data_IF_247406895543
#
_entry.id   IF_247406895543
#
_cell.length_a   1.000
_cell.length_b   1.000
_cell.length_c   1.000
_cell.angle_alpha   90.00
_cell.angle_beta   90.00
_cell.angle_gamma   90.00
#
_symmetry.space_group_name_H-M   'P 1'
#
loop_
_entity.id
_entity.type
_entity.pdbx_description
1 polymer ?
#
# COMPACT_ATOMS: atom_id res chain seq x y z
N UNK A 1 13.09 14.64 -26.24
CA UNK A 1 12.09 15.48 -24.67
C UNK A 1 11.09 14.75 -24.91
N UNK A 2 10.79 14.36 -23.60
CA UNK A 2 8.95 14.00 -23.41
C UNK A 2 8.32 15.47 -23.43
N UNK A 3 7.29 15.52 -23.86
CA UNK A 3 6.04 16.41 -23.81
C UNK A 3 5.48 16.94 -22.41
N UNK A 4 6.13 18.23 -22.07
CA UNK A 4 5.83 18.66 -20.77
C UNK A 4 4.13 18.18 -20.58
N UNK A 5 3.38 18.39 -20.95
CA UNK A 5 1.87 18.11 -21.01
C UNK A 5 1.73 16.79 -20.35
N UNK A 6 2.11 15.86 -21.50
CA UNK A 6 1.92 14.12 -21.15
C UNK A 6 2.74 14.08 -19.42
N UNK A 7 3.77 14.80 -18.89
CA UNK A 7 4.41 14.39 -17.91
C UNK A 7 3.48 14.99 -16.55
N UNK A 8 2.64 16.03 -17.02
CA UNK A 8 1.40 16.60 -16.46
C UNK A 8 0.28 15.88 -15.67
N UNK A 9 0.00 14.84 -17.17
CA UNK A 9 -1.29 14.00 -17.14
C UNK A 9 -0.20 12.84 -16.07
N UNK A 10 0.85 12.35 -16.64
CA UNK A 10 1.25 11.09 -15.93
C UNK A 10 1.52 11.31 -14.29
N UNK A 11 2.22 12.33 -14.05
CA UNK A 11 2.03 12.32 -12.26
C UNK A 11 0.97 12.97 -12.08
N UNK A 12 -0.25 13.25 -12.34
CA UNK A 12 -1.83 13.54 -11.66
C UNK A 12 -2.40 12.08 -11.53
N UNK A 13 -2.59 11.32 -13.26
CA UNK A 13 -2.88 10.05 -12.83
C UNK A 13 -2.42 9.24 -11.74
N UNK A 14 -0.48 8.76 -11.28
CA UNK A 14 -0.08 8.46 -10.73
C UNK A 14 -0.11 8.84 -9.42
N UNK A 15 -0.75 10.28 -9.23
CA UNK A 15 -1.23 10.95 -7.76
C UNK A 15 -2.69 10.69 -7.09
N UNK A 16 -3.43 10.25 -8.16
CA UNK A 16 -4.74 9.62 -7.85
C UNK A 16 -5.16 8.66 -7.78
N UNK A 17 -4.09 7.57 -8.88
CA UNK A 17 -3.98 6.16 -8.37
C UNK A 17 -3.24 5.91 -7.21
N UNK A 18 -2.27 6.67 -6.65
CA UNK A 18 -1.77 6.06 -5.32
C UNK A 18 -2.86 6.44 -4.05
N UNK A 19 -3.20 7.38 -4.01
CA UNK A 19 -4.77 7.87 -3.36
C UNK A 19 -5.79 6.85 -3.04
N UNK A 20 -5.69 6.91 -4.52
CA UNK A 20 -7.21 5.41 -4.67
C UNK A 20 -6.86 4.40 -3.85
N UNK A 21 -5.07 3.73 -3.81
CA UNK A 21 -4.64 2.25 -3.43
C UNK A 21 -4.49 2.81 -2.04
N UNK A 22 -4.24 3.78 -1.42
CA UNK A 22 -4.29 4.56 0.10
C UNK A 22 -5.82 3.98 0.71
N UNK A 23 -6.91 4.55 -0.01
CA UNK A 23 -8.10 4.15 0.48
C UNK A 23 -8.40 2.92 0.80
N UNK A 24 -7.63 2.19 -0.61
CA UNK A 24 -7.81 0.35 -0.34
C UNK A 24 -7.00 -0.23 0.58
N UNK A 25 -6.47 0.18 0.76
CA UNK A 25 -5.19 0.07 2.00
C UNK A 25 -5.89 -0.02 3.42
N UNK A 26 -6.36 1.30 3.73
CA UNK A 26 -7.04 1.50 4.75
C UNK A 26 -8.28 0.68 4.67
N UNK A 27 -9.15 0.71 3.80
CA UNK A 27 -10.11 -0.30 3.39
C UNK A 27 -10.12 -1.79 4.29
N UNK A 28 -8.74 -2.66 3.10
CA UNK A 28 -8.26 -3.69 4.00
C UNK A 28 -7.59 -3.64 5.54
N UNK A 29 -7.09 -3.06 5.93
CA UNK A 29 -6.80 -2.40 7.64
C UNK A 29 -8.71 -2.39 8.47
N UNK A 30 -9.40 -1.93 8.01
CA UNK A 30 -10.57 -2.25 8.54
C UNK A 30 -11.41 -3.17 8.66
N UNK A 31 -10.91 -4.21 7.40
CA UNK A 31 -11.66 -5.46 7.48
C UNK A 31 -10.88 -6.82 8.53
N UNK A 32 -9.39 -6.31 8.10
CA UNK A 32 -8.15 -6.69 9.34
C UNK A 32 -8.96 -6.83 10.96
N UNK A 33 -9.68 -4.90 11.66
CA UNK A 33 -9.89 -4.77 12.83
C UNK A 33 -10.94 -5.41 13.11
N UNK A 34 -12.14 -5.64 12.02
CA UNK A 34 -13.28 -6.24 12.04
C UNK A 34 -13.41 -7.44 12.23
N UNK A 35 -12.42 -8.40 11.24
CA UNK A 35 -11.73 -9.85 11.40
C UNK A 35 -11.48 -9.60 13.12
N UNK A 36 -10.33 -9.32 13.31
CA UNK A 36 -9.97 -9.40 14.69
C UNK A 36 -10.82 -9.34 16.04
N UNK A 37 -11.86 -8.14 15.83
CA UNK A 37 -12.81 -7.73 17.23
C UNK A 37 -14.05 -8.95 17.04
N UNK A 38 -14.39 -9.34 15.68
CA UNK A 38 -15.17 -10.56 15.86
C UNK A 38 -14.38 -11.63 16.43
N UNK A 39 -13.42 -12.57 16.05
CA UNK A 39 -12.73 -13.69 16.77
C UNK A 39 -12.84 -12.82 18.61
N UNK A 40 -11.92 -12.15 19.06
CA UNK A 40 -11.78 -11.75 20.29
C UNK A 40 -13.01 -11.87 20.84
N UNK A 41 -14.48 -12.05 20.07
CA UNK A 41 -15.74 -12.34 20.85
C UNK A 41 -16.25 -13.46 20.89
N UNK A 42 -15.06 -14.25 20.27
CA UNK A 42 -15.61 -15.74 19.96
C UNK A 42 -17.04 -15.82 18.50
N UNK A 43 -16.91 -14.91 18.15
CA UNK A 43 -17.65 -14.82 16.24
C UNK A 43 -16.56 -14.70 15.54
N UNK A 44 -17.25 -15.79 14.41
CA UNK A 44 -16.60 -15.56 12.84
C UNK A 44 -17.48 -15.47 11.96
N UNK A 45 -16.86 -13.82 11.31
CA UNK A 45 -17.56 -13.58 10.34
C UNK A 45 -16.72 -13.78 8.72
N UNK A 46 -16.87 -15.08 8.36
CA UNK A 46 -16.53 -15.65 6.79
C UNK A 46 -16.59 -14.70 5.79
N UNK A 47 -17.59 -13.80 5.87
CA UNK A 47 -17.71 -13.14 4.45
C UNK A 47 -16.94 -11.73 4.81
N UNK A 48 -16.32 -11.20 5.88
CA UNK A 48 -15.77 -10.37 6.06
C UNK A 48 -14.03 -11.01 5.60
N UNK A 49 -13.75 -12.18 6.56
CA UNK A 49 -12.64 -12.81 6.22
C UNK A 49 -12.28 -13.15 4.77
N UNK A 50 -13.32 -13.72 4.21
CA UNK A 50 -13.60 -14.29 2.34
C UNK A 50 -12.56 -12.77 1.95
N UNK A 51 -13.49 -11.49 2.50
CA UNK A 51 -13.31 -10.02 1.24
C UNK A 51 -11.75 -9.56 1.90
N UNK A 52 -11.02 -9.67 2.90
CA UNK A 52 -9.68 -9.69 3.29
C UNK A 52 -8.88 -10.46 2.79
N UNK A 53 -9.15 -11.60 2.44
CA UNK A 53 -8.30 -12.95 1.84
C UNK A 53 -8.35 -12.70 0.38
N UNK A 54 -9.13 -11.89 0.07
CA UNK A 54 -9.66 -11.94 -1.73
C UNK A 54 -8.65 -11.01 -2.25
N UNK A 55 -8.98 -9.55 -1.71
CA UNK A 55 -8.12 -8.23 -2.04
C UNK A 55 -6.80 -7.99 -1.22
N UNK A 56 -6.36 -8.89 -0.68
CA UNK A 56 -5.04 -8.23 0.17
C UNK A 56 -4.18 -8.76 -0.93
N UNK A 57 -4.04 -10.00 -1.55
CA UNK A 57 -3.16 -10.50 -2.95
C UNK A 57 -3.28 -9.79 -4.10
N UNK A 58 -4.42 -8.84 -3.96
CA UNK A 58 -4.65 -8.20 -5.25
C UNK A 58 -3.87 -6.63 -4.92
N UNK A 59 -4.04 -5.91 -3.77
CA UNK A 59 -3.51 -4.98 -3.44
C UNK A 59 -1.96 -5.20 -3.15
N UNK A 60 -1.35 -6.28 -2.61
CA UNK A 60 0.04 -7.03 -2.79
C UNK A 60 0.87 -6.65 -3.87
N UNK A 61 -0.01 -6.85 -5.46
CA UNK A 61 0.87 -6.61 -6.46
C UNK A 61 0.62 -5.21 -6.74
N UNK A 62 -0.92 -4.60 -6.85
CA UNK A 62 -1.26 -3.44 -7.66
C UNK A 62 -0.24 -1.89 -6.58
N UNK A 63 -0.08 -2.24 -5.40
CA UNK A 63 0.28 -1.44 -4.61
C UNK A 63 1.83 -0.98 -4.89
N UNK A 64 2.59 -2.16 -5.01
CA UNK A 64 4.49 -1.70 -5.76
C UNK A 64 4.02 -1.91 -7.05
N UNK A 65 3.01 -1.72 -7.59
CA UNK A 65 3.00 -1.13 -9.24
C UNK A 65 2.92 0.15 -9.23
N UNK A 66 2.19 0.73 -8.29
CA UNK A 66 2.12 2.48 -8.59
C UNK A 66 3.61 2.84 -8.18
N UNK A 67 4.34 2.37 -6.89
CA UNK A 67 6.15 2.49 -7.21
C UNK A 67 6.72 3.00 -8.30
N UNK A 68 6.93 1.72 -8.80
CA UNK A 68 7.50 1.46 -9.95
C UNK A 68 7.07 2.26 -11.17
N UNK A 69 5.51 2.89 -11.41
CA UNK A 69 5.01 3.94 -12.37
C UNK A 69 5.23 4.92 -11.75
N UNK A 70 5.56 5.55 -10.24
CA UNK A 70 6.27 6.64 -9.77
C UNK A 70 7.83 6.76 -10.40
N UNK A 71 8.79 6.23 -10.21
CA UNK A 71 10.11 6.05 -10.59
C UNK A 71 10.30 6.06 -12.29
N UNK A 72 9.25 5.75 -13.20
CA UNK A 72 9.44 6.06 -14.40
C UNK A 72 8.78 7.71 -14.57
N UNK A 73 7.98 7.52 -14.12
CA UNK A 73 7.24 8.94 -14.09
C UNK A 73 8.22 10.35 -13.92
N UNK A 74 9.17 10.05 -12.74
CA UNK A 74 10.20 10.79 -12.30
C UNK A 74 11.52 10.80 -13.47
N UNK A 75 11.94 9.54 -13.52
CA UNK A 75 12.73 9.21 -14.55
C UNK A 75 12.60 9.74 -16.23
N UNK A 76 11.67 9.97 -16.65
CA UNK A 76 11.22 10.13 -17.53
C UNK A 76 11.07 11.78 -17.75
N UNK A 77 10.59 12.76 -16.59
CA UNK A 77 10.68 14.09 -16.14
C UNK A 77 12.46 14.55 -15.93
N UNK A 78 12.91 14.18 -15.32
CA UNK A 78 14.51 14.64 -14.50
C UNK A 78 15.34 13.87 -14.94
N UNK A 79 15.33 12.49 -15.40
CA UNK A 79 16.88 11.71 -16.11
C UNK A 79 17.56 11.23 -14.77
N UNK A 80 16.54 11.09 -13.65
CA UNK A 80 17.18 10.24 -12.65
C UNK A 80 16.04 9.93 -11.51
N UNK A 81 16.13 8.97 -10.70
CA UNK A 81 14.77 8.50 -10.13
C UNK A 81 14.90 9.19 -8.73
N UNK A 82 16.10 9.64 -7.96
CA UNK A 82 16.56 9.98 -6.64
C UNK A 82 16.26 11.88 -6.64
N UNK A 83 15.14 12.30 -7.36
CA UNK A 83 14.38 13.43 -7.24
C UNK A 83 14.04 13.88 -6.22
N UNK A 84 13.29 12.72 -5.14
CA UNK A 84 12.50 12.69 -4.37
C UNK A 84 12.75 12.16 -2.92
N UNK A 85 14.03 12.67 -2.64
CA UNK A 85 14.47 11.26 -2.15
C UNK A 85 13.64 10.54 -0.60
N UNK A 86 13.03 10.98 0.10
CA UNK A 86 11.76 11.63 1.29
C UNK A 86 10.45 10.21 0.52
N UNK A 87 10.23 10.69 -0.66
CA UNK A 87 8.95 10.28 -1.14
C UNK A 87 9.28 9.03 -2.26
N UNK A 88 10.54 8.86 -2.31
CA UNK A 88 10.91 7.50 -3.08
C UNK A 88 11.15 6.67 -1.81
N UNK A 89 12.04 6.86 -0.69
CA UNK A 89 12.84 6.24 0.13
C UNK A 89 11.03 5.57 1.00
N UNK A 90 9.89 6.46 1.19
CA UNK A 90 8.94 5.63 2.00
C UNK A 90 8.33 4.79 0.76
N UNK A 91 7.59 5.40 -0.32
CA UNK A 91 7.11 4.59 -1.34
C UNK A 91 8.34 3.14 -1.51
N UNK A 92 9.31 3.44 -0.85
CA UNK A 92 10.28 1.48 -1.45
C UNK A 92 9.45 0.78 -0.29
N UNK A 93 9.87 1.80 1.17
CA UNK A 93 9.64 0.74 2.47
C UNK A 93 8.04 0.49 2.61
N UNK A 94 6.92 1.04 1.70
CA UNK A 94 5.68 0.55 1.34
C UNK A 94 5.23 -1.03 0.82
N UNK A 95 6.05 -0.50 -0.16
CA UNK A 95 6.94 -1.57 -1.40
C UNK A 95 6.74 -2.58 -0.98
N UNK A 96 8.10 -2.89 0.34
CA UNK A 96 9.11 -3.74 0.45
C UNK A 96 7.97 -4.51 1.80
N UNK A 97 7.05 -4.11 2.73
CA UNK A 97 6.36 -4.00 3.74
C UNK A 97 5.09 -4.67 3.01
N UNK A 98 4.95 -4.18 2.28
CA UNK A 98 3.82 -5.01 1.34
C UNK A 98 3.65 -6.29 1.39
N UNK A 99 5.13 -6.78 0.31
CA UNK A 99 5.24 -8.09 0.05
C UNK A 99 5.89 -8.54 1.59
N UNK A 100 6.67 -8.01 2.19
CA UNK A 100 6.82 -8.91 3.60
C UNK A 100 5.43 -9.20 4.10
N UNK A 101 4.10 -8.24 4.37
CA UNK A 101 3.27 -8.86 4.70
C UNK A 101 1.91 -9.73 4.01
N UNK A 102 2.46 -9.64 2.83
CA UNK A 102 1.76 -10.68 1.92
C UNK A 102 2.37 -12.01 2.27
N UNK A 103 3.88 -12.27 2.17
CA UNK A 103 3.97 -13.53 2.76
C UNK A 103 4.15 -14.29 4.01
N UNK A 104 4.16 -13.09 5.37
CA UNK A 104 3.52 -13.35 6.36
C UNK A 104 2.11 -14.02 6.48
N UNK A 105 1.00 -13.13 5.51
CA UNK A 105 0.23 -13.72 5.97
C UNK A 105 -0.42 -14.90 4.96
N UNK A 106 0.46 -16.04 4.25
CA UNK A 106 0.34 -17.19 3.75
C UNK A 106 0.82 -18.19 4.65
N UNK A 107 1.28 -17.50 6.23
CA UNK A 107 1.98 -18.00 7.32
C UNK A 107 1.29 -18.30 8.51
N UNK A 108 0.10 -17.53 8.26
CA UNK A 108 -0.94 -17.52 9.10
C UNK A 108 -2.10 -19.05 9.15
N UNK A 109 -2.07 -19.63 9.50
CA UNK A 109 -2.50 -20.89 10.16
C UNK A 109 -3.93 -21.12 11.30
N UNK A 110 -4.96 -21.48 11.04
CA UNK A 110 -5.70 -21.66 12.20
C UNK A 110 -5.97 -20.65 13.38
N UNK A 111 -6.67 -20.50 14.19
CA UNK A 111 -7.27 -19.38 14.91
C UNK A 111 -6.15 -18.59 15.96
N UNK A 112 -4.73 -19.75 16.36
CA UNK A 112 -3.59 -19.10 17.61
C UNK A 112 -2.26 -19.19 16.65
N UNK A 113 -2.61 -18.40 15.12
CA UNK A 113 -1.19 -18.47 14.60
C UNK A 113 -0.81 -17.32 14.93
N UNK A 114 0.99 -17.30 15.34
CA UNK A 114 1.95 -16.11 15.68
C UNK A 114 2.25 -15.18 14.85
N UNK A 115 1.54 -15.54 13.39
CA UNK A 115 2.17 -14.77 12.28
C UNK A 115 0.69 -13.49 12.42
N UNK A 116 -0.15 -13.61 13.36
CA UNK A 116 -1.56 -12.58 13.11
C UNK A 116 -0.71 -11.54 13.69
N UNK A 117 0.12 -11.37 14.84
CA UNK A 117 0.35 -10.22 15.38
C UNK A 117 1.38 -9.18 14.52
N UNK A 118 2.59 -10.15 14.10
CA UNK A 118 3.22 -9.17 13.35
C UNK A 118 2.69 -8.81 11.71
N UNK A 119 1.54 -9.58 11.40
CA UNK A 119 1.23 -9.29 10.18
C UNK A 119 -0.19 -7.78 10.42
N UNK A 120 -0.57 -7.42 11.73
CA UNK A 120 -1.10 -6.46 11.96
C UNK A 120 -0.18 -5.41 12.08
N UNK A 121 1.04 -5.78 13.02
CA UNK A 121 2.31 -4.36 13.26
C UNK A 121 2.51 -3.91 12.00
N UNK A 122 2.93 -4.63 10.67
CA UNK A 122 3.34 -4.47 9.51
C UNK A 122 2.27 -3.44 9.10
N UNK A 123 1.04 -4.12 9.07
CA UNK A 123 -0.21 -3.34 8.26
C UNK A 123 -0.51 -2.04 9.14
N UNK A 124 -0.43 -1.78 10.28
CA UNK A 124 -0.97 -0.58 10.77
C UNK A 124 0.32 0.29 10.59
N UNK A 125 1.96 -0.02 10.50
CA UNK A 125 3.23 0.82 9.80
C UNK A 125 3.13 1.27 8.63
N UNK A 126 2.30 0.11 7.25
CA UNK A 126 2.17 0.56 5.96
C UNK A 126 0.77 1.26 6.20
N UNK A 127 -0.28 1.70 6.99
CA UNK A 127 -1.02 2.56 6.69
C UNK A 127 -0.89 4.21 7.27
N UNK A 128 0.14 4.11 7.98
CA UNK A 128 0.87 5.42 8.57
C UNK A 128 2.09 5.94 7.70
N UNK A 129 2.57 4.73 6.88
CA UNK A 129 3.52 5.38 5.78
C UNK A 129 2.66 5.69 4.47
N UNK A 130 1.79 5.20 4.27
CA UNK A 130 0.68 5.58 2.88
C UNK A 130 0.33 7.52 3.56
N UNK A 131 -0.35 7.85 5.05
CA UNK A 131 -0.69 9.33 4.80
C UNK A 131 0.73 10.21 4.85
N UNK A 132 1.92 9.57 5.23
CA UNK A 132 3.53 10.37 4.88
C UNK A 132 3.45 10.03 3.52
N UNK A 133 3.59 9.34 2.48
CA UNK A 133 3.63 9.34 1.13
C UNK A 133 2.92 10.03 0.44
N UNK A 134 1.12 10.14 0.43
CA UNK A 134 0.22 10.88 0.01
C UNK A 134 1.07 12.20 -0.16
N UNK A 135 1.45 12.87 1.45
CA UNK A 135 1.29 14.13 1.92
C UNK A 135 2.55 14.98 1.08
N UNK A 136 3.67 13.89 1.07
CA UNK A 136 4.94 14.07 0.58
C UNK A 136 4.87 13.89 -1.42
N UNK A 137 3.85 13.43 -2.07
CA UNK A 137 3.86 13.21 -3.12
C UNK A 137 2.19 14.32 -4.01
N UNK A 138 1.80 14.70 -2.56
CA UNK A 138 0.92 16.12 -2.93
C UNK A 138 1.94 17.58 -2.98
N UNK A 139 2.88 17.46 -2.04
CA UNK A 139 4.19 18.54 -1.97
C UNK A 139 4.99 18.56 -3.52
N UNK A 140 4.73 17.38 -3.82
CA UNK A 140 5.63 17.58 -5.59
C UNK A 140 4.70 17.72 -6.69
N UNK A 141 3.29 17.84 -6.41
CA UNK A 141 2.36 18.27 -7.19
C UNK A 141 2.01 19.65 -7.89
N UNK A 142 2.24 19.91 -6.23
CA UNK A 142 2.17 21.49 -6.02
C UNK A 142 3.37 22.22 -6.05
#
# INVERSE_FOLDING_TARGET
MTDKQLIAYLKLLHGTYNTAMMLLFMYQGLLGLRTRRNRMRGRQDFRLIKRHRKLGPILALTGPAGFIAGMIVIYLDKGRIMEYPLHFLTGLSIALLTAATFLISRKIKGPDSPWRTPHLMIGIFILCLYIIQVTLGLGILF
#
